data_IF_384885179909
#
_entry.id   IF_384885179909
#
_cell.length_a   1.000
_cell.length_b   1.000
_cell.length_c   1.000
_cell.angle_alpha   90.00
_cell.angle_beta   90.00
_cell.angle_gamma   90.00
#
_symmetry.space_group_name_H-M   'P 1'
#
loop_
_entity.id
_entity.type
_entity.pdbx_description
1 polymer ?
#
# COMPACT_ATOMS: atom_id res chain seq x y z
N UNK A 1 6.95 62.35 11.90
CA UNK A 1 6.97 61.29 12.53
C UNK A 1 7.50 61.28 14.41
N UNK A 2 6.99 61.28 15.42
CA UNK A 2 8.19 61.92 16.25
C UNK A 2 9.09 60.24 16.34
N UNK A 3 10.37 60.86 16.83
CA UNK A 3 11.69 59.82 16.68
C UNK A 3 11.45 59.04 18.07
N UNK A 4 10.92 59.21 19.18
CA UNK A 4 10.26 57.94 19.72
C UNK A 4 9.15 56.87 19.53
N UNK A 5 8.32 57.12 18.75
CA UNK A 5 7.42 56.10 17.78
C UNK A 5 7.97 55.38 17.02
N UNK A 6 8.56 56.25 16.31
CA UNK A 6 9.94 55.11 15.67
C UNK A 6 10.31 54.20 16.25
N UNK A 7 11.52 54.68 17.30
CA UNK A 7 12.07 53.68 18.01
C UNK A 7 10.90 53.19 18.89
N UNK A 8 9.98 52.95 19.38
CA UNK A 8 9.05 51.84 19.71
C UNK A 8 8.34 51.22 18.66
N UNK A 9 8.32 51.33 17.18
CA UNK A 9 7.86 50.68 16.15
C UNK A 9 8.98 49.84 15.81
N UNK A 10 10.41 50.10 15.62
CA UNK A 10 11.60 49.53 15.17
C UNK A 10 11.54 48.16 16.35
N UNK A 11 11.40 48.47 17.79
CA UNK A 11 11.86 47.51 18.85
C UNK A 11 10.43 46.51 18.35
N UNK A 12 9.61 46.77 18.01
CA UNK A 12 8.53 45.95 18.28
C UNK A 12 8.52 45.28 16.92
N UNK A 13 9.15 45.29 15.39
CA UNK A 13 9.65 44.90 14.68
C UNK A 13 10.59 43.84 15.12
N UNK A 14 11.46 44.39 15.44
CA UNK A 14 12.95 43.50 16.35
C UNK A 14 12.45 42.11 17.12
N UNK A 15 11.25 42.46 17.84
CA UNK A 15 10.86 41.61 19.06
C UNK A 15 10.16 40.35 18.27
N UNK A 16 9.27 40.90 17.09
CA UNK A 16 8.78 39.80 16.25
C UNK A 16 9.35 39.07 15.48
N UNK A 17 10.57 40.00 14.95
CA UNK A 17 11.72 38.68 14.14
C UNK A 17 12.25 37.84 14.73
N UNK A 18 12.98 38.71 16.08
CA UNK A 18 13.50 37.35 17.00
C UNK A 18 12.55 36.42 17.63
N UNK A 19 11.26 36.62 17.60
CA UNK A 19 10.24 35.26 17.77
C UNK A 19 9.78 34.58 17.06
N UNK A 20 9.64 35.33 15.50
CA UNK A 20 8.68 34.45 14.34
C UNK A 20 10.34 33.71 13.46
N UNK A 21 11.01 34.58 13.43
CA UNK A 21 12.30 34.03 12.46
C UNK A 21 12.96 32.64 13.62
N UNK A 22 13.32 32.37 14.60
CA UNK A 22 13.67 30.80 15.39
C UNK A 22 12.55 29.88 14.54
N UNK A 23 11.14 30.17 14.94
CA UNK A 23 10.54 29.45 14.58
C UNK A 23 10.68 29.08 12.93
N UNK A 24 10.39 30.24 11.87
CA UNK A 24 10.14 29.54 10.70
C UNK A 24 11.33 29.00 10.12
N UNK A 25 12.50 29.44 10.72
CA UNK A 25 14.42 28.70 10.28
C UNK A 25 14.08 27.11 11.13
N UNK A 26 13.22 26.94 12.03
CA UNK A 26 13.49 25.70 12.88
C UNK A 26 12.40 24.74 11.52
N UNK A 27 11.56 25.31 11.30
CA UNK A 27 10.29 24.73 10.22
C UNK A 27 10.90 24.57 8.95
N UNK A 28 11.65 25.52 8.65
CA UNK A 28 12.11 25.31 7.34
C UNK A 28 13.87 24.44 7.38
N UNK A 29 14.55 24.68 8.48
CA UNK A 29 15.84 23.96 8.07
C UNK A 29 15.78 22.43 8.68
N UNK A 30 16.39 22.16 7.50
CA UNK A 30 16.80 21.26 6.63
C UNK A 30 16.00 20.83 5.50
N UNK A 31 14.66 21.73 5.16
CA UNK A 31 13.81 21.08 3.81
C UNK A 31 14.68 21.60 2.77
N UNK A 32 15.81 22.12 2.42
CA UNK A 32 16.50 22.78 1.59
C UNK A 32 18.00 22.43 1.36
N UNK A 33 18.47 21.20 2.27
CA UNK A 33 19.44 20.67 2.09
C UNK A 33 19.32 19.77 1.06
N UNK A 34 20.04 19.68 -0.18
CA UNK A 34 19.91 19.15 -1.51
C UNK A 34 21.04 17.68 -0.67
N UNK A 35 20.15 16.74 -0.99
CA UNK A 35 21.00 15.45 -0.69
C UNK A 35 22.41 15.13 -1.83
N UNK A 36 23.42 15.16 -1.91
CA UNK A 36 24.42 14.70 -2.54
C UNK A 36 23.80 12.96 -2.60
N UNK A 37 23.40 12.68 -3.92
CA UNK A 37 22.94 11.10 -4.31
C UNK A 37 24.11 10.39 -5.37
N UNK A 38 25.10 11.22 -5.48
CA UNK A 38 26.01 10.58 -6.28
C UNK A 38 27.30 9.71 -5.82
N UNK A 39 27.36 9.36 -4.55
CA UNK A 39 27.85 8.64 -4.14
C UNK A 39 27.34 7.23 -3.74
N UNK A 40 28.57 6.29 -3.20
CA UNK A 40 28.05 5.33 -2.66
C UNK A 40 27.69 5.09 -1.98
N UNK A 41 26.04 3.99 -1.86
CA UNK A 41 24.48 3.75 -1.17
C UNK A 41 23.65 4.85 -1.46
N UNK A 42 24.00 6.22 -1.90
CA UNK A 42 22.97 7.29 -2.74
C UNK A 42 21.34 6.98 -1.49
N UNK A 43 21.98 7.51 -0.45
CA UNK A 43 21.00 6.83 0.76
C UNK A 43 20.09 8.33 1.29
N UNK A 44 19.18 8.74 0.70
CA UNK A 44 17.70 9.55 0.94
C UNK A 44 17.56 8.98 2.73
N UNK A 45 17.63 9.86 3.58
CA UNK A 45 16.93 9.34 4.97
C UNK A 45 15.48 9.23 5.08
N UNK A 46 14.60 8.16 4.14
CA UNK A 46 13.51 8.47 3.67
C UNK A 46 12.94 8.67 5.08
N UNK A 47 13.02 7.79 6.36
CA UNK A 47 12.40 8.04 8.05
C UNK A 47 12.28 9.42 8.29
N UNK A 48 13.07 10.58 7.93
CA UNK A 48 12.92 12.11 8.41
C UNK A 48 11.53 12.44 7.69
N UNK A 49 10.81 11.94 7.07
CA UNK A 49 9.73 12.02 6.32
C UNK A 49 8.57 11.25 6.61
N UNK A 50 9.61 9.64 6.32
CA UNK A 50 8.15 8.62 6.58
C UNK A 50 8.57 7.90 8.12
N UNK A 51 8.69 8.68 9.06
CA UNK A 51 8.76 8.07 10.38
C UNK A 51 7.78 6.69 11.08
N UNK A 52 6.58 6.78 10.22
CA UNK A 52 5.10 5.84 10.58
C UNK A 52 5.72 4.79 9.77
N UNK A 53 5.64 5.00 8.31
CA UNK A 53 5.78 4.07 7.82
C UNK A 53 6.99 3.41 8.29
N UNK A 54 8.29 3.99 8.63
CA UNK A 54 9.96 3.16 9.22
C UNK A 54 9.16 2.13 10.47
N UNK A 55 8.37 2.95 11.40
CA UNK A 55 8.13 2.42 12.83
C UNK A 55 7.55 1.39 12.16
N UNK A 56 6.22 0.91 11.50
CA UNK A 56 5.63 -0.07 10.97
C UNK A 56 6.61 -1.12 10.67
N UNK A 57 7.30 -0.64 9.59
CA UNK A 57 8.14 -1.82 9.05
C UNK A 57 9.21 -2.16 9.94
N UNK A 58 9.56 -1.61 11.16
CA UNK A 58 10.73 -2.29 11.69
C UNK A 58 9.97 -3.15 13.06
N UNK A 59 8.87 -2.71 13.23
CA UNK A 59 8.18 -2.86 14.69
C UNK A 59 8.06 -4.64 14.80
N UNK A 60 8.38 -5.15 16.22
CA UNK A 60 8.56 -6.88 16.40
C UNK A 60 6.62 -7.40 16.02
N UNK A 61 5.74 -6.22 15.68
CA UNK A 61 4.24 -6.51 15.43
C UNK A 61 3.89 -7.05 14.19
N UNK A 62 4.82 -5.99 13.34
CA UNK A 62 4.36 -6.19 12.18
C UNK A 62 5.62 -6.53 11.02
N UNK A 63 6.63 -6.02 11.68
CA UNK A 63 7.82 -6.00 10.43
C UNK A 63 8.03 -7.40 10.04
N UNK A 64 7.43 -7.86 8.96
CA UNK A 64 7.36 -9.04 7.98
C UNK A 64 9.04 -8.51 6.98
N UNK A 65 9.00 -7.17 7.19
CA UNK A 65 10.41 -6.87 6.28
C UNK A 65 11.18 -5.71 7.22
N UNK A 66 11.34 -6.10 8.13
CA UNK A 66 12.28 -5.37 9.15
C UNK A 66 13.89 -5.36 8.90
N UNK A 67 14.48 -6.32 7.46
CA UNK A 67 15.59 -6.46 6.98
C UNK A 67 15.46 -4.94 5.79
N UNK A 68 14.54 -4.83 5.21
CA UNK A 68 14.35 -3.97 4.29
C UNK A 68 14.46 -2.02 4.98
N UNK A 69 14.54 -2.27 6.16
CA UNK A 69 14.09 -0.90 6.61
C UNK A 69 15.46 0.21 6.58
N UNK A 70 16.81 -0.67 6.61
CA UNK A 70 17.74 0.67 6.43
C UNK A 70 17.68 0.78 5.06
N UNK A 71 17.62 2.10 4.60
CA UNK A 71 16.75 3.56 5.03
C UNK A 71 15.71 3.55 4.53
N UNK A 72 14.56 2.61 4.43
CA UNK A 72 12.99 2.43 4.46
C UNK A 72 12.98 2.92 3.01
N UNK A 73 13.84 2.21 1.57
CA UNK A 73 13.65 2.87 0.77
C UNK A 73 13.73 1.22 -0.35
N UNK A 74 14.29 0.22 0.11
CA UNK A 74 14.10 -0.87 -1.03
C UNK A 74 12.81 -1.34 -0.91
N UNK A 75 11.97 -0.64 -0.75
CA UNK A 75 10.59 -0.98 -1.81
C UNK A 75 10.42 -0.01 -2.65
N UNK A 76 11.61 0.89 -2.81
CA UNK A 76 11.37 1.61 -3.82
C UNK A 76 13.20 1.92 -4.83
N UNK A 77 13.91 0.99 -4.42
CA UNK A 77 14.98 0.52 -5.24
C UNK A 77 15.06 -0.92 -5.13
N UNK A 78 13.86 -1.48 -6.53
CA UNK A 78 13.98 -2.65 -6.55
C UNK A 78 14.71 -3.04 -7.94
N UNK A 79 15.58 -4.06 -7.59
CA UNK A 79 16.29 -4.69 -8.81
C UNK A 79 15.42 -5.27 -9.91
N UNK A 80 15.55 -4.59 -11.21
CA UNK A 80 15.29 -4.62 -12.37
C UNK A 80 14.87 -6.25 -12.63
N UNK A 81 16.08 -6.86 -12.76
CA UNK A 81 16.97 -8.27 -12.71
C UNK A 81 15.94 -8.84 -11.65
N UNK A 82 15.51 -8.61 -10.57
CA UNK A 82 15.37 -9.61 -9.32
C UNK A 82 13.40 -9.32 -9.61
N UNK A 83 13.25 -8.66 -10.70
CA UNK A 83 11.87 -8.56 -10.80
C UNK A 83 11.14 -8.80 -12.30
N UNK A 84 10.16 -9.07 -12.45
CA UNK A 84 9.55 -9.51 -13.97
C UNK A 84 9.21 -8.34 -14.77
N UNK A 85 8.43 -8.09 -13.68
CA UNK A 85 7.12 -6.17 -14.30
C UNK A 85 8.63 -5.04 -13.36
N UNK A 86 9.36 -4.67 -14.37
CA UNK A 86 10.30 -3.08 -13.88
C UNK A 86 8.82 -2.32 -13.39
N UNK A 87 9.74 -1.68 -12.28
CA UNK A 87 9.09 -0.48 -11.88
C UNK A 87 9.39 0.74 -12.28
N UNK A 88 10.49 0.77 -13.27
CA UNK A 88 11.17 2.13 -13.61
C UNK A 88 11.69 2.91 -12.56
N UNK A 89 11.95 1.98 -11.52
CA UNK A 89 12.59 3.14 -10.59
C UNK A 89 13.68 2.68 -10.05
N UNK A 90 14.34 4.01 -9.64
CA UNK A 90 16.20 3.72 -9.26
C UNK A 90 16.15 2.35 -8.75
N UNK A 91 17.88 1.93 -8.65
CA UNK A 91 18.18 0.75 -8.67
C UNK A 91 19.53 1.05 -8.09
N UNK A 92 19.95 0.47 -7.14
CA UNK A 92 21.56 0.16 -6.67
C UNK A 92 21.70 -0.86 -5.40
N UNK A 93 22.76 -1.55 -5.35
CA UNK A 93 23.30 -2.20 -4.61
C UNK A 93 24.70 -1.65 -3.15
N UNK A 94 24.54 -0.81 -3.33
CA UNK A 94 25.59 0.26 -2.65
C UNK A 94 27.09 0.05 -2.79
N UNK A 95 27.15 -0.03 -4.12
CA UNK A 95 28.47 -0.31 -4.77
C UNK A 95 28.63 0.88 -6.37
N UNK A 96 27.03 0.76 -6.46
CA UNK A 96 26.31 2.11 -8.02
C UNK A 96 25.31 2.06 -7.93
N UNK A 97 24.77 3.02 -8.75
CA UNK A 97 23.04 3.08 -8.49
C UNK A 97 22.96 3.45 -9.99
N UNK A 98 21.56 3.06 -10.30
CA UNK A 98 21.12 3.65 -11.93
C UNK A 98 19.86 4.38 -11.66
N UNK A 99 19.77 5.38 -12.72
CA UNK A 99 18.90 6.32 -12.80
C UNK A 99 17.63 5.41 -13.25
N UNK A 100 16.51 5.57 -12.64
CA UNK A 100 15.14 5.32 -12.88
C UNK A 100 14.83 5.73 -13.82
N UNK A 101 13.80 5.67 -14.62
CA UNK A 101 12.47 6.15 -15.68
C UNK A 101 11.33 7.10 -14.95
N UNK A 102 10.77 6.55 -13.96
CA UNK A 102 10.33 6.59 -12.72
C UNK A 102 10.28 8.22 -12.23
N UNK A 103 9.62 8.13 -10.91
CA UNK A 103 10.08 9.89 -9.64
C UNK A 103 11.27 8.43 -8.68
N UNK A 104 11.88 9.94 -8.26
CA UNK A 104 13.02 9.17 -7.16
C UNK A 104 12.82 8.47 -6.02
N UNK A 105 11.64 8.62 -5.41
CA UNK A 105 10.98 7.94 -4.43
C UNK A 105 9.22 7.67 -4.36
N UNK A 106 8.70 8.31 -4.50
CA UNK A 106 7.55 9.02 -4.65
C UNK A 106 6.40 8.11 -5.37
N UNK A 107 6.58 6.83 -5.78
CA UNK A 107 5.64 6.36 -6.47
C UNK A 107 5.41 5.04 -5.70
N UNK A 108 4.10 4.26 -5.49
CA UNK A 108 3.21 3.30 -5.42
C UNK A 108 4.00 2.32 -5.89
N UNK A 109 4.57 1.33 -5.41
CA UNK A 109 5.12 0.29 -5.98
C UNK A 109 4.18 -1.09 -5.44
N UNK A 110 3.85 -1.96 -6.44
CA UNK A 110 2.66 -2.91 -6.10
C UNK A 110 3.58 -4.08 -5.19
N UNK A 111 3.17 -4.75 -4.11
CA UNK A 111 3.46 -5.32 -3.63
C UNK A 111 3.66 -6.70 -4.24
N UNK A 112 3.40 -7.01 -5.41
CA UNK A 112 3.14 -8.42 -5.68
C UNK A 112 4.53 -8.04 -7.07
N UNK A 113 5.00 -6.93 -7.30
CA UNK A 113 6.51 -6.95 -7.49
C UNK A 113 7.47 -8.00 -7.62
N UNK A 114 7.40 -7.96 -5.76
CA UNK A 114 8.10 -9.19 -5.26
C UNK A 114 7.55 -10.17 -5.07
N UNK A 115 6.11 -10.17 -4.42
CA UNK A 115 5.54 -11.38 -3.74
C UNK A 115 4.20 -11.79 -4.97
N UNK A 116 4.66 -12.04 -6.32
CA UNK A 116 4.42 -12.59 -6.95
C UNK A 116 4.88 -13.92 -7.38
N UNK A 117 4.36 -15.07 -8.14
CA UNK A 117 4.95 -16.39 -7.82
C UNK A 117 6.00 -16.38 -8.75
N UNK A 118 6.74 -16.97 -8.96
CA UNK A 118 8.25 -16.85 -9.66
C UNK A 118 9.59 -15.75 -9.41
N UNK A 119 9.31 -14.78 -8.05
CA UNK A 119 9.84 -14.27 -7.66
C UNK A 119 11.03 -15.14 -6.47
N UNK A 120 12.02 -14.38 -6.17
CA UNK A 120 12.70 -14.79 -5.02
C UNK A 120 12.17 -14.68 -3.53
N UNK A 121 11.35 -13.80 -3.28
CA UNK A 121 10.48 -13.65 -2.33
C UNK A 121 9.18 -14.38 -1.80
N UNK A 122 9.06 -14.24 -0.47
CA UNK A 122 8.19 -15.14 -0.05
C UNK A 122 6.20 -14.69 -0.73
N UNK A 123 5.83 -15.65 -1.57
CA UNK A 123 4.61 -16.29 -2.41
C UNK A 123 3.67 -15.29 -1.60
N UNK A 124 2.97 -14.52 -2.19
CA UNK A 124 1.49 -13.98 -1.32
C UNK A 124 0.58 -14.64 -2.20
N UNK A 125 0.30 -15.32 -3.06
CA UNK A 125 -0.78 -15.70 -3.63
C UNK A 125 -1.31 -17.13 -3.49
N UNK A 126 -1.93 -17.90 -4.06
CA UNK A 126 -2.48 -19.00 -4.64
C UNK A 126 -4.23 -18.51 -4.98
N UNK A 127 -4.17 -17.41 -5.29
CA UNK A 127 -5.71 -17.02 -5.99
C UNK A 127 -5.86 -17.60 -7.27
N UNK A 128 -7.13 -17.30 -8.05
CA UNK A 128 -7.36 -17.71 -9.15
C UNK A 128 -7.27 -16.64 -10.44
N UNK A 129 -5.84 -16.55 -10.96
CA UNK A 129 -5.45 -15.76 -11.88
C UNK A 129 -6.56 -15.06 -12.75
N UNK A 130 -7.31 -15.32 -12.99
CA UNK A 130 -8.42 -15.28 -14.49
C UNK A 130 -9.83 -14.63 -13.14
N UNK A 131 -9.77 -14.60 -12.09
CA UNK A 131 -10.62 -13.92 -10.75
C UNK A 131 -10.60 -13.03 -10.49
N UNK A 132 -9.22 -12.75 -10.44
CA UNK A 132 -8.26 -12.11 -9.95
C UNK A 132 -8.17 -10.39 -10.81
N UNK A 133 -8.04 -10.51 -12.10
CA UNK A 133 -8.44 -10.03 -13.59
C UNK A 133 -9.35 -9.83 -13.72
N UNK A 134 -10.25 -10.29 -13.73
CA UNK A 134 -11.54 -10.76 -14.57
C UNK A 134 -12.28 -8.77 -13.80
N UNK A 135 -12.64 -8.36 -15.31
CA UNK A 135 -13.16 -6.83 -15.63
C UNK A 135 -12.56 -6.34 -15.36
N UNK A 136 -10.95 -6.10 -15.14
CA UNK A 136 -10.22 -5.03 -15.22
C UNK A 136 -9.57 -4.48 -16.05
N UNK A 137 -8.48 -3.62 -16.33
CA UNK A 137 -7.96 -3.27 -17.84
C UNK A 137 -6.75 -3.18 -17.99
N UNK A 138 -6.29 -3.87 -16.79
CA UNK A 138 -4.38 -4.43 -17.00
C UNK A 138 -4.04 -5.06 -17.99
N UNK A 139 -2.99 -4.56 -18.71
CA UNK A 139 -2.45 -5.44 -19.87
C UNK A 139 -2.32 -6.45 -19.33
N UNK A 140 -2.28 -7.82 -20.95
CA UNK A 140 -1.65 -8.97 -19.93
C UNK A 140 -0.18 -9.29 -19.69
N UNK A 141 0.42 -8.03 -20.97
CA UNK A 141 1.65 -8.40 -20.14
C UNK A 141 2.36 -7.26 -18.52
N UNK A 142 1.45 -6.75 -18.06
CA UNK A 142 1.42 -5.96 -17.32
C UNK A 142 0.79 -6.90 -15.98
N UNK A 143 0.46 -8.00 -15.67
CA UNK A 143 -0.18 -8.44 -15.20
C UNK A 143 0.88 -9.29 -14.00
N UNK A 144 0.92 -9.36 -13.06
CA UNK A 144 1.28 -9.82 -11.95
C UNK A 144 0.60 -11.73 -11.62
N UNK A 145 1.60 -12.59 -11.74
CA UNK A 145 0.95 -14.02 -10.79
C UNK A 145 1.07 -14.14 -9.40
N UNK A 146 -0.88 -14.46 -9.27
CA UNK A 146 -1.52 -14.77 -8.04
C UNK A 146 -1.43 -16.01 -7.61
N UNK A 147 -1.40 -16.46 -8.61
CA UNK A 147 -1.67 -18.31 -9.01
C UNK A 147 -0.05 -18.82 -9.02
N UNK A 148 -0.49 -20.46 -7.96
CA UNK A 148 0.69 -20.79 -8.36
C UNK A 148 1.55 -21.65 -9.39
N UNK A 149 3.08 -21.91 -9.57
CA UNK A 149 3.45 -22.29 -11.07
C UNK A 149 3.30 -23.42 -12.01
N UNK A 150 2.28 -24.44 -11.14
CA UNK A 150 1.79 -25.05 -11.81
C UNK A 150 -0.08 -24.64 -12.32
N UNK A 151 -0.35 -23.68 -12.16
CA UNK A 151 -0.86 -22.86 -12.85
C UNK A 151 -2.31 -22.44 -11.39
N UNK A 152 -2.40 -23.70 -10.68
CA UNK A 152 -3.51 -23.78 -9.68
C UNK A 152 -3.98 -22.64 -8.88
N UNK A 153 -4.74 -22.48 -8.51
CA UNK A 153 -5.12 -20.69 -7.56
C UNK A 153 -6.66 -21.31 -7.41
N UNK A 154 -7.26 -21.14 -6.10
CA UNK A 154 -8.37 -21.25 -5.26
C UNK A 154 -9.31 -19.65 -5.83
N UNK A 155 -10.10 -21.10 -6.71
CA UNK A 155 -11.46 -20.21 -7.82
C UNK A 155 -12.57 -19.11 -6.56
N UNK A 156 -12.25 -19.88 -5.78
CA UNK A 156 -13.57 -20.02 -4.32
C UNK A 156 -12.95 -18.68 -3.06
N UNK A 157 -11.55 -18.83 -3.32
CA UNK A 157 -10.85 -17.84 -2.34
C UNK A 157 -11.57 -16.44 -2.22
N UNK A 158 -11.92 -15.99 -0.78
CA UNK A 158 -12.69 -15.20 -0.76
C UNK A 158 -12.13 -13.58 -1.11
N UNK A 159 -10.68 -13.54 -1.07
CA UNK A 159 -9.82 -12.73 -1.18
C UNK A 159 -9.69 -12.17 -3.02
N UNK A 160 -10.37 -13.51 -3.66
CA UNK A 160 -10.20 -12.92 -5.01
C UNK A 160 -10.75 -11.48 -5.74
N UNK A 161 -12.07 -11.39 -5.29
CA UNK A 161 -12.89 -10.43 -5.27
C UNK A 161 -12.51 -9.13 -4.53
N UNK A 162 -11.78 -8.94 -3.23
CA UNK A 162 -11.23 -8.04 -2.48
C UNK A 162 -9.90 -7.71 -3.49
N UNK A 163 -9.30 -8.20 -3.64
CA UNK A 163 -7.77 -8.33 -4.72
C UNK A 163 -8.01 -7.37 -5.94
N UNK A 164 -9.28 -8.12 -6.71
CA UNK A 164 -10.10 -7.72 -7.66
C UNK A 164 -10.33 -5.98 -7.61
N UNK A 165 -11.12 -5.98 -6.68
CA UNK A 165 -11.42 -4.72 -6.91
C UNK A 165 -10.59 -3.72 -6.18
N UNK A 166 -9.61 -3.62 -5.37
CA UNK A 166 -8.23 -3.38 -5.06
C UNK A 166 -7.71 -2.75 -6.29
N UNK A 167 -7.38 -4.14 -7.37
CA UNK A 167 -6.77 -3.80 -8.47
C UNK A 167 -7.46 -2.41 -9.46
N UNK A 168 -9.10 -2.54 -9.39
CA UNK A 168 -9.96 -1.52 -10.35
C UNK A 168 -9.54 -0.49 -9.79
N UNK A 169 -9.21 -0.44 -8.25
CA UNK A 169 -8.78 1.43 -7.51
C UNK A 169 -7.39 1.93 -8.06
N UNK A 170 -7.71 3.42 -8.72
CA UNK A 170 -6.44 4.12 -9.06
C UNK A 170 -5.88 4.70 -7.82
N UNK A 171 -6.20 4.21 -6.55
CA UNK A 171 -5.40 5.13 -5.52
C UNK A 171 -4.23 4.77 -5.53
N UNK A 172 -3.77 3.15 -5.37
CA UNK A 172 -2.88 2.63 -5.80
C UNK A 172 -2.43 1.74 -6.49
N UNK A 173 -1.38 1.44 -6.70
CA UNK A 173 -0.78 0.16 -7.94
C UNK A 173 -1.02 -1.04 -7.57
N UNK A 174 -1.70 -1.56 -8.42
CA UNK A 174 -2.38 -3.02 -8.41
C UNK A 174 -2.87 -3.23 -7.00
N UNK A 175 -2.63 -4.42 -6.26
CA UNK A 175 -3.67 -4.94 -4.85
C UNK A 175 -3.37 -4.36 -3.62
N UNK A 176 -2.81 -3.16 -3.88
CA UNK A 176 -2.19 -2.51 -2.74
C UNK A 176 -2.73 -2.22 -1.48
N UNK A 177 -3.93 -1.92 -2.05
CA UNK A 177 -5.43 -1.52 -0.88
C UNK A 177 -5.46 -2.94 -0.34
N UNK A 178 -5.87 -4.35 -0.77
CA UNK A 178 -6.24 -5.21 -0.54
C UNK A 178 -5.12 -6.12 0.70
N UNK A 179 -3.81 -5.70 0.23
CA UNK A 179 -2.73 -5.87 1.11
C UNK A 179 -2.50 -4.89 1.99
N UNK A 180 -2.52 -3.96 2.27
CA UNK A 180 -2.27 -2.81 3.25
C UNK A 180 -3.57 -2.72 4.23
N UNK A 181 -4.96 -3.02 3.62
CA UNK A 181 -6.13 -3.39 4.69
C UNK A 181 -6.05 -4.29 5.63
N UNK A 182 -4.89 -5.72 5.71
CA UNK A 182 -4.55 -6.21 6.01
C UNK A 182 -3.35 -6.88 6.74
N UNK A 183 -1.90 -5.98 6.27
CA UNK A 183 -1.03 -6.72 6.63
C UNK A 183 -0.78 -5.42 7.12
N UNK A 184 -0.91 -4.08 6.87
CA UNK A 184 -0.34 -3.25 7.93
C UNK A 184 -1.44 -2.87 8.53
N UNK A 185 -0.45 -1.45 9.36
CA UNK A 185 -1.39 -1.21 10.44
C UNK A 185 -2.63 -0.14 10.04
N UNK A 186 -3.10 -0.19 9.12
CA UNK A 186 -4.05 0.70 8.30
C UNK A 186 -5.31 0.45 8.91
N UNK A 187 -6.25 1.09 9.37
CA UNK A 187 -7.42 0.85 9.95
C UNK A 187 -8.62 0.49 8.92
N UNK A 188 -8.90 -0.79 8.85
CA UNK A 188 -9.65 -0.87 7.83
C UNK A 188 -11.53 -0.79 8.74
N UNK A 189 -12.84 -0.03 7.96
CA UNK A 189 -14.05 -0.51 7.85
C UNK A 189 -14.19 -1.19 6.93
N UNK A 190 -14.66 -2.55 7.48
CA UNK A 190 -15.65 -3.49 6.33
C UNK A 190 -16.94 -3.70 7.04
N UNK A 191 -17.71 -3.59 5.96
CA UNK A 191 -19.50 -4.20 6.08
C UNK A 191 -19.09 -5.71 5.82
N UNK A 192 -19.37 -6.77 7.01
CA UNK A 192 -19.88 -7.91 6.64
C UNK A 192 -21.08 -7.97 6.34
N UNK A 193 -22.07 -8.07 4.82
CA UNK A 193 -23.40 -8.42 4.70
C UNK A 193 -23.00 -10.18 4.62
N UNK A 194 -23.94 -11.33 5.61
CA UNK A 194 -24.20 -12.48 5.05
C UNK A 194 -25.62 -12.52 5.14
N UNK A 195 -26.13 -13.17 4.17
CA UNK A 195 -27.34 -13.95 4.09
C UNK A 195 -27.54 -15.28 5.07
N UNK A 196 -28.49 -15.18 5.62
CA UNK A 196 -29.18 -15.79 6.77
C UNK A 196 -30.00 -16.82 6.62
N UNK A 197 -30.39 -16.96 5.26
CA UNK A 197 -31.54 -17.81 4.90
C UNK A 197 -30.74 -18.56 3.76
N UNK A 198 -30.81 -19.82 3.11
CA UNK A 198 -30.86 -20.69 2.05
C UNK A 198 -32.51 -20.97 1.82
N UNK A 199 -32.77 -20.12 0.48
CA UNK A 199 -33.58 -20.57 -0.42
C UNK A 199 -33.84 -21.50 -1.50
N UNK A 200 -34.86 -22.42 -2.07
CA UNK A 200 -34.76 -22.99 -2.78
C UNK A 200 -36.05 -23.72 -3.20
N UNK A 201 -36.14 -24.10 -4.45
CA UNK A 201 -37.70 -24.63 -5.17
C UNK A 201 -37.41 -26.23 -4.83
N UNK A 202 -38.58 -26.53 -4.09
CA UNK A 202 -38.91 -28.08 -4.14
C UNK A 202 -39.95 -28.79 -4.66
N UNK A 203 -39.74 -29.46 -5.72
CA UNK A 203 -41.49 -29.89 -6.64
C UNK A 203 -41.05 -31.29 -6.19
N UNK A 204 -42.27 -32.50 -5.74
CA UNK A 204 -42.26 -33.63 -6.14
C UNK A 204 -43.04 -34.07 -7.44
N UNK A 205 -42.58 -35.12 -8.15
CA UNK A 205 -43.48 -35.95 -8.94
C UNK A 205 -44.71 -36.97 -8.35
N UNK A 206 -45.78 -37.66 -9.39
CA UNK A 206 -46.51 -38.40 -9.23
C UNK A 206 -45.54 -40.05 -8.74
N UNK A 207 -44.67 -40.13 -8.81
CA UNK A 207 -43.87 -40.83 -8.20
C UNK A 207 -43.12 -40.86 -7.07
N UNK A 208 -43.27 -39.31 -6.35
CA UNK A 208 -42.58 -39.43 -5.12
C UNK A 208 -41.29 -39.12 -4.93
N UNK A 209 -40.55 -38.65 -6.53
CA UNK A 209 -39.24 -38.58 -6.83
C UNK A 209 -39.49 -36.40 -6.88
N UNK A 210 -38.52 -36.14 -5.89
CA UNK A 210 -37.98 -34.57 -5.32
C UNK A 210 -37.12 -33.85 -6.54
N UNK A 211 -37.84 -33.19 -6.94
CA UNK A 211 -36.07 -31.70 -8.05
C UNK A 211 -36.29 -30.84 -6.70
N UNK A 212 -35.46 -30.38 -6.90
CA UNK A 212 -34.48 -29.10 -5.94
C UNK A 212 -34.06 -28.26 -6.90
N UNK A 213 -34.48 -27.02 -7.47
CA UNK A 213 -33.97 -26.37 -8.07
C UNK A 213 -33.65 -24.45 -7.17
N UNK A 214 -32.94 -23.76 -7.82
CA UNK A 214 -33.01 -22.30 -7.85
C UNK A 214 -32.50 -21.81 -6.35
N UNK A 215 -31.53 -22.54 -5.86
CA UNK A 215 -30.55 -22.52 -4.52
C UNK A 215 -30.21 -21.40 -4.85
N UNK A 216 -30.47 -20.24 -3.55
CA UNK A 216 -30.28 -18.51 -3.78
C UNK A 216 -30.26 -18.52 -2.29
N UNK A 217 -28.89 -18.00 -1.70
CA UNK A 217 -28.97 -17.12 -0.14
C UNK A 217 -29.89 -15.96 -0.31
N UNK A 218 -30.35 -15.90 0.54
CA UNK A 218 -31.61 -14.39 0.84
C UNK A 218 -31.55 -14.30 2.36
N UNK A 219 -32.19 -13.17 2.82
CA UNK A 219 -32.26 -12.11 4.09
C UNK A 219 -30.55 -11.61 4.28
N UNK A 220 -30.32 -10.50 5.04
CA UNK A 220 -28.98 -10.13 5.50
C UNK A 220 -28.69 -9.99 6.94
N UNK A 221 -27.77 -10.18 6.98
CA UNK A 221 -26.91 -10.12 8.50
C UNK A 221 -26.16 -9.39 7.91
N UNK A 222 -26.10 -8.01 8.80
CA UNK A 222 -24.68 -6.73 8.74
C UNK A 222 -23.99 -6.65 10.17
N UNK A 223 -22.88 -7.13 9.48
CA UNK A 223 -21.50 -6.53 11.18
C UNK A 223 -21.23 -5.78 10.52
N UNK A 224 -20.78 -4.70 11.29
CA UNK A 224 -19.87 -3.77 10.93
C UNK A 224 -18.59 -3.62 11.91
N UNK A 225 -17.73 -3.43 10.98
CA UNK A 225 -16.46 -3.22 12.15
C UNK A 225 -15.85 -2.02 12.01
N UNK A 226 -16.25 -1.34 13.30
CA UNK A 226 -15.27 0.32 12.69
C UNK A 226 -14.64 0.33 13.77
N UNK A 227 -12.84 0.48 13.48
CA UNK A 227 -11.65 0.56 14.40
C UNK A 227 -11.43 1.75 13.70
N UNK A 228 -11.00 2.85 14.58
CA UNK A 228 -9.97 3.92 14.59
C UNK A 228 -8.49 3.01 14.50
N UNK A 229 -7.71 3.74 13.96
CA UNK A 229 -6.53 3.24 13.91
C UNK A 229 -5.76 4.00 15.15
N UNK A 230 -5.89 2.84 16.32
CA UNK A 230 -5.23 3.44 17.70
C UNK A 230 -3.59 3.58 17.43
N UNK A 231 -3.45 3.36 16.63
CA UNK A 231 -1.82 3.57 16.47
C UNK A 231 -1.30 4.81 15.42
N UNK A 232 -1.80 6.58 15.33
CA UNK A 232 -1.77 6.99 15.30
C UNK A 232 -1.78 8.14 16.35
N UNK A 233 -1.74 7.77 17.68
CA UNK A 233 -1.74 8.56 19.23
C UNK A 233 -0.46 9.60 19.06
#
# INVERSE_FOLDING_TARGET
MNTNKIALLAIAIVAIGIFALPSTVSLLSGQHTWYDLSGDGNNLPCEKCHADINDEMISDDNGVHRTLAGPGCDCHRVNASATRLGTGVADGDGIGSNPGTSSHAAETIACMVCHENNTWYPFAGGFNQTEVYKDTTVPNDEKYYYNHSDGTGGKMAAHNQFIREAIKDPLMTDSNEACIACHTRVGVNITWTKNTVLEFNASEDDLGNWTLTDFVATGDNITYTTYANNWTT
#
